data_IF_756400585993
#
_entry.id   IF_756400585993
#
_cell.length_a   1.000
_cell.length_b   1.000
_cell.length_c   1.000
_cell.angle_alpha   90.00
_cell.angle_beta   90.00
_cell.angle_gamma   90.00
#
_symmetry.space_group_name_H-M   'P 1'
#
loop_
_entity.id
_entity.type
_entity.pdbx_description
1 polymer ?
#
# COMPACT_ATOMS: atom_id res chain seq x y z
N UNK A 1 4.01 9.60 7.39
CA UNK A 1 4.01 8.91 8.74
C UNK A 1 3.05 7.49 8.67
N UNK A 2 4.15 6.67 8.97
CA UNK A 2 3.41 4.85 8.67
C UNK A 2 2.72 4.44 10.05
N UNK A 3 1.47 3.87 9.55
CA UNK A 3 0.44 3.50 10.51
C UNK A 3 0.54 1.81 11.17
N UNK A 4 0.72 1.65 12.24
CA UNK A 4 0.72 0.03 12.22
C UNK A 4 0.05 -0.19 13.29
N UNK A 5 -0.58 -1.37 13.37
CA UNK A 5 -1.79 -2.22 14.27
C UNK A 5 -1.28 -3.33 14.45
N UNK A 6 -1.52 -3.42 16.17
CA UNK A 6 -0.95 -4.78 16.99
C UNK A 6 -2.10 -5.18 17.21
N UNK A 7 -1.97 -6.18 17.25
CA UNK A 7 -3.05 -7.31 18.39
C UNK A 7 -2.36 -8.12 18.82
N UNK A 8 -2.98 -8.40 20.15
CA UNK A 8 -2.20 -9.24 21.18
C UNK A 8 -2.96 -9.12 22.62
N UNK A 9 -3.81 -10.59 23.32
CA UNK A 9 -4.32 -10.45 24.11
C UNK A 9 -3.31 -10.56 25.53
N UNK A 10 -1.94 -10.62 25.05
CA UNK A 10 -1.24 -10.24 26.44
C UNK A 10 -0.65 -9.12 26.48
N UNK A 11 -1.28 -7.75 27.86
CA UNK A 11 -0.84 -6.77 27.48
C UNK A 11 0.49 -6.36 27.85
N UNK A 12 1.63 -7.18 28.25
CA UNK A 12 2.83 -6.94 28.41
C UNK A 12 3.53 -7.18 27.05
N UNK A 13 2.64 -7.69 26.91
CA UNK A 13 3.68 -8.23 25.24
C UNK A 13 2.88 -7.18 24.25
N UNK A 14 1.84 -6.12 24.34
CA UNK A 14 1.65 -5.12 23.57
C UNK A 14 2.77 -3.78 24.13
N UNK A 15 2.50 -4.04 25.36
CA UNK A 15 3.06 -2.58 25.80
C UNK A 15 4.60 -2.91 24.97
N UNK A 16 5.23 -4.18 25.44
CA UNK A 16 6.73 -4.28 24.84
C UNK A 16 6.79 -4.24 22.89
N UNK A 17 5.80 -4.55 22.44
CA UNK A 17 5.63 -4.50 21.01
C UNK A 17 5.77 -3.05 20.74
N UNK A 18 4.64 -2.30 21.11
CA UNK A 18 4.59 -0.76 20.90
C UNK A 18 5.80 0.05 21.10
N UNK A 19 6.60 -0.28 22.74
CA UNK A 19 7.58 0.35 23.00
C UNK A 19 8.93 0.34 22.12
N UNK A 20 9.11 -1.10 21.49
CA UNK A 20 10.14 -1.52 20.63
C UNK A 20 9.62 -0.57 19.55
N UNK A 21 8.80 -0.24 18.62
CA UNK A 21 8.25 0.20 17.51
C UNK A 21 8.10 1.88 17.41
N UNK A 22 7.98 2.15 18.41
CA UNK A 22 7.71 3.59 18.85
C UNK A 22 9.00 3.94 18.70
N UNK A 23 9.93 3.70 19.63
CA UNK A 23 11.62 3.36 19.86
C UNK A 23 12.54 3.37 18.48
N UNK A 24 11.94 2.24 17.66
CA UNK A 24 12.68 2.32 16.66
C UNK A 24 12.20 3.29 14.87
N UNK A 25 11.09 3.75 15.02
CA UNK A 25 10.81 4.59 14.41
C UNK A 25 11.67 5.83 14.63
N UNK A 26 11.77 6.28 15.86
CA UNK A 26 12.05 7.45 16.60
C UNK A 26 13.63 7.57 16.19
N UNK A 27 14.27 6.72 16.59
CA UNK A 27 15.65 6.52 15.75
C UNK A 27 15.87 6.68 14.71
N UNK A 28 15.10 6.55 13.72
CA UNK A 28 15.10 6.81 12.39
C UNK A 28 15.03 7.73 11.56
N UNK A 29 13.91 8.87 13.09
CA UNK A 29 13.51 10.00 12.54
C UNK A 29 11.96 9.99 11.51
N UNK A 30 11.26 8.99 11.61
CA UNK A 30 10.09 8.25 11.04
C UNK A 30 9.13 8.86 11.69
N UNK A 31 7.89 9.47 11.17
CA UNK A 31 6.81 9.15 11.81
C UNK A 31 6.01 8.35 11.91
N UNK A 32 5.76 7.63 13.13
CA UNK A 32 4.83 6.47 13.38
C UNK A 32 3.60 6.73 14.03
N UNK A 33 2.56 5.95 13.97
CA UNK A 33 1.14 5.99 14.52
C UNK A 33 1.40 4.46 15.14
N UNK A 34 1.01 4.07 16.22
CA UNK A 34 0.82 2.60 17.03
C UNK A 34 -0.33 2.36 17.27
N UNK A 35 -1.30 1.85 16.52
CA UNK A 35 -2.78 1.46 17.44
C UNK A 35 -2.74 0.02 17.81
N UNK A 36 -3.08 -0.43 19.03
CA UNK A 36 -2.74 -1.42 19.87
C UNK A 36 -4.57 -2.06 19.55
N UNK A 37 -4.71 -3.23 19.84
CA UNK A 37 -6.08 -4.24 20.37
C UNK A 37 -5.68 -5.36 20.86
N UNK A 38 -6.78 -5.73 21.91
CA UNK A 38 -6.28 -7.17 22.89
C UNK A 38 -7.39 -7.96 22.59
N UNK A 39 -8.46 -7.84 21.93
CA UNK A 39 -8.64 -8.75 21.06
C UNK A 39 -9.29 -8.62 19.91
N UNK A 40 -9.89 -9.82 19.23
CA UNK A 40 -9.77 -9.51 17.24
C UNK A 40 -11.43 -8.58 16.76
N UNK A 41 -12.44 -8.47 17.83
CA UNK A 41 -13.66 -8.05 17.35
C UNK A 41 -13.04 -6.66 17.59
N UNK A 42 -12.88 -5.69 18.31
CA UNK A 42 -12.13 -4.34 18.42
C UNK A 42 -11.14 -4.01 16.71
N UNK A 43 -10.51 -5.06 16.76
CA UNK A 43 -9.08 -5.01 15.88
C UNK A 43 -9.87 -5.16 14.42
N UNK A 44 -11.18 -6.34 14.64
CA UNK A 44 -11.98 -5.83 13.03
C UNK A 44 -12.47 -4.34 12.54
N UNK A 45 -12.95 -4.50 13.55
CA UNK A 45 -13.84 -3.17 13.87
C UNK A 45 -13.09 -1.83 13.40
N UNK A 46 -11.38 -1.61 13.89
CA UNK A 46 -10.53 -0.76 13.52
C UNK A 46 -10.12 -0.90 12.19
N UNK A 47 -9.91 -2.14 11.60
CA UNK A 47 -9.57 -2.47 10.16
C UNK A 47 -10.96 -1.77 8.89
N UNK A 48 -11.62 -1.72 9.52
CA UNK A 48 -12.90 -1.05 8.50
C UNK A 48 -13.13 0.66 8.42
N UNK A 49 -12.22 1.20 9.54
CA UNK A 49 -12.48 2.59 9.54
C UNK A 49 -10.68 2.93 9.29
N UNK A 50 -10.23 2.85 9.37
CA UNK A 50 -8.38 3.05 9.02
C UNK A 50 -7.37 2.03 8.19
N UNK A 51 -7.17 2.70 6.93
CA UNK A 51 -6.20 1.59 6.40
C UNK A 51 -4.84 1.94 6.81
N UNK A 52 -4.03 0.76 7.50
CA UNK A 52 -2.74 0.57 7.99
C UNK A 52 -1.66 0.04 7.23
N UNK A 53 -0.55 0.51 7.81
CA UNK A 53 0.83 0.44 6.32
C UNK A 53 1.47 -1.28 7.00
N UNK A 54 1.12 -1.55 8.32
CA UNK A 54 1.56 -2.46 8.87
C UNK A 54 0.55 -3.60 9.68
N UNK A 55 0.73 -4.54 9.96
CA UNK A 55 -0.04 -5.51 11.08
C UNK A 55 0.90 -6.45 11.90
N UNK A 56 1.17 -6.20 13.30
CA UNK A 56 1.60 -7.14 14.07
C UNK A 56 0.62 -7.85 14.63
N UNK A 57 0.69 -9.45 14.29
CA UNK A 57 -0.60 -10.10 15.05
C UNK A 57 0.20 -11.58 15.91
N UNK A 58 -0.41 -11.70 17.24
CA UNK A 58 -0.04 -12.28 18.15
C UNK A 58 -1.37 -13.95 17.20
N UNK A 59 -0.85 -15.34 17.09
CA UNK A 59 -1.71 -16.24 16.74
C UNK A 59 -2.90 -16.88 17.35
N UNK A 60 -2.17 -17.01 18.66
CA UNK A 60 -3.20 -17.83 19.94
C UNK A 60 -3.77 -16.77 21.13
N UNK A 61 -4.71 -16.20 20.79
CA UNK A 61 -5.71 -15.71 21.53
C UNK A 61 -7.02 -16.16 22.28
N UNK A 62 -7.31 -16.03 23.55
CA UNK A 62 -8.44 -16.88 23.99
C UNK A 62 -9.67 -17.08 23.15
N UNK A 63 -9.90 -18.10 22.58
CA UNK A 63 -11.17 -17.82 21.52
C UNK A 63 -11.07 -17.73 20.57
N UNK A 64 -9.74 -17.49 19.72
CA UNK A 64 -9.43 -16.45 18.45
C UNK A 64 -8.51 -16.59 17.84
N UNK A 65 -8.06 -16.58 16.40
CA UNK A 65 -6.60 -16.96 15.82
C UNK A 65 -6.39 -15.52 14.65
N UNK A 66 -5.55 -15.41 15.22
CA UNK A 66 -4.71 -14.41 14.37
C UNK A 66 -4.41 -14.30 13.35
N UNK A 67 -4.19 -15.46 12.86
CA UNK A 67 -4.80 -16.32 11.33
C UNK A 67 -5.72 -15.97 10.46
N UNK A 68 -6.71 -16.12 11.06
CA UNK A 68 -8.18 -15.71 10.69
C UNK A 68 -8.11 -14.28 10.50
N UNK A 69 -7.63 -13.32 11.50
CA UNK A 69 -7.52 -12.05 11.25
C UNK A 69 -6.58 -11.53 10.14
N UNK A 70 -5.60 -12.14 9.76
CA UNK A 70 -4.91 -12.08 8.86
C UNK A 70 -5.44 -12.43 7.64
N UNK A 71 -6.13 -13.42 7.75
CA UNK A 71 -7.15 -13.53 6.30
C UNK A 71 -7.71 -11.99 5.67
N UNK A 72 -8.49 -12.03 6.99
CA UNK A 72 -9.70 -10.57 6.96
C UNK A 72 -8.88 -9.62 6.08
N UNK A 73 -7.49 -9.08 6.75
CA UNK A 73 -6.59 -8.20 6.36
C UNK A 73 -6.50 -8.23 4.75
N UNK A 74 -6.02 -9.59 4.61
CA UNK A 74 -6.03 -10.32 2.89
C UNK A 74 -6.98 -9.63 2.06
N UNK A 75 -8.53 -10.03 3.02
CA UNK A 75 -9.79 -9.56 1.71
C UNK A 75 -9.38 -8.49 1.82
N UNK A 76 -9.17 -7.73 2.45
CA UNK A 76 -9.64 -5.72 2.23
C UNK A 76 -8.79 -5.20 2.08
N UNK A 77 -7.48 -5.91 1.82
CA UNK A 77 -6.47 -5.26 1.39
C UNK A 77 -5.48 -6.07 0.41
N UNK A 78 -4.96 -5.06 -0.84
CA UNK A 78 -4.40 -6.29 -1.91
C UNK A 78 -2.98 -6.65 -1.45
N UNK A 79 -2.19 -5.91 -0.62
CA UNK A 79 -0.48 -6.12 0.07
C UNK A 79 -0.37 -5.35 0.95
N UNK A 80 -0.73 -5.88 2.08
CA UNK A 80 -0.50 -5.44 3.72
C UNK A 80 0.69 -6.08 4.02
N UNK A 81 1.75 -5.18 4.65
CA UNK A 81 3.26 -6.20 5.50
C UNK A 81 2.06 -6.64 6.87
N UNK A 82 2.42 -8.28 7.17
CA UNK A 82 2.16 -9.00 8.33
C UNK A 82 3.01 -9.41 8.86
N UNK A 83 3.18 -9.65 10.27
CA UNK A 83 4.03 -9.85 10.66
C UNK A 83 3.47 -10.87 11.88
N UNK A 84 3.85 -11.95 11.89
CA UNK A 84 3.08 -12.37 13.26
C UNK A 84 4.15 -12.48 14.26
N UNK A 85 4.04 -12.15 15.30
CA UNK A 85 4.33 -12.42 16.99
C UNK A 85 4.18 -13.69 18.04
N UNK A 86 4.88 -14.00 17.90
CA UNK A 86 4.24 -15.66 18.92
C UNK A 86 4.69 -16.80 19.71
N UNK A 87 4.53 -17.12 20.40
CA UNK A 87 5.25 -18.12 20.87
C UNK A 87 5.11 -19.91 20.50
N UNK A 88 4.30 -19.65 19.40
CA UNK A 88 3.46 -20.71 18.65
C UNK A 88 4.16 -21.51 17.67
N UNK A 89 5.35 -22.11 16.94
CA UNK A 89 6.05 -22.35 15.66
C UNK A 89 5.50 -23.40 15.42
N UNK A 90 4.63 -23.84 15.67
CA UNK A 90 3.61 -24.86 14.85
C UNK A 90 2.74 -24.54 13.68
N UNK A 91 2.57 -23.48 13.74
CA UNK A 91 1.48 -22.56 13.14
C UNK A 91 2.41 -21.67 11.77
N UNK A 92 3.43 -21.67 11.87
CA UNK A 92 4.59 -21.34 10.53
C UNK A 92 3.82 -21.50 9.27
N UNK A 93 3.72 -22.88 9.23
CA UNK A 93 2.99 -23.36 7.54
C UNK A 93 1.83 -22.57 7.57
N UNK A 94 0.88 -22.57 8.22
CA UNK A 94 -0.52 -21.63 8.21
C UNK A 94 -0.13 -20.54 8.41
N UNK A 95 0.68 -19.76 8.65
CA UNK A 95 1.17 -18.52 8.53
C UNK A 95 1.29 -17.88 7.53
N UNK A 96 2.36 -18.91 6.90
CA UNK A 96 3.05 -18.86 5.24
C UNK A 96 1.88 -18.40 3.88
N UNK A 97 0.75 -19.62 4.43
CA UNK A 97 -0.62 -19.13 3.25
C UNK A 97 -1.16 -17.76 3.70
N UNK A 98 -1.16 -17.56 4.50
CA UNK A 98 -1.41 -15.70 4.33
C UNK A 98 -0.40 -15.02 4.13
N UNK A 99 0.67 -15.36 3.50
CA UNK A 99 1.93 -14.53 2.44
C UNK A 99 2.17 -13.52 3.71
N UNK A 100 2.61 -14.38 5.13
CA UNK A 100 3.02 -13.19 6.07
C UNK A 100 4.36 -12.96 5.26
N UNK A 101 4.84 -11.38 6.33
CA UNK A 101 6.04 -11.09 5.97
C UNK A 101 7.33 -11.74 7.23
N UNK A 102 6.79 -12.52 8.05
CA UNK A 102 7.66 -12.29 9.08
C UNK A 102 6.86 -13.13 9.93
N UNK A 103 7.63 -14.08 10.62
CA UNK A 103 7.19 -14.83 11.64
C UNK A 103 8.50 -14.71 12.99
N UNK A 104 8.07 -13.89 14.44
CA UNK A 104 8.64 -13.92 15.09
C UNK A 104 8.40 -14.17 16.22
N UNK A 105 9.52 -15.70 16.96
CA UNK A 105 9.33 -15.90 18.26
C UNK A 105 9.52 -14.90 18.98
N UNK A 106 8.25 -14.83 19.97
CA UNK A 106 8.06 -13.66 21.44
C UNK A 106 9.48 -13.66 22.15
N UNK A 107 10.25 -14.63 22.44
CA UNK A 107 11.58 -14.70 22.88
C UNK A 107 12.59 -13.93 22.20
N UNK A 108 12.70 -13.83 20.90
CA UNK A 108 13.59 -13.42 19.91
C UNK A 108 12.91 -11.83 19.61
N UNK A 109 11.58 -11.17 20.08
CA UNK A 109 10.97 -9.99 19.77
C UNK A 109 12.13 -8.54 19.56
N UNK A 110 12.85 -8.42 20.59
CA UNK A 110 13.68 -7.31 20.78
C UNK A 110 14.65 -7.53 19.61
N UNK A 111 15.20 -8.29 19.31
CA UNK A 111 16.07 -8.75 18.19
C UNK A 111 15.64 -8.61 16.83
N UNK A 112 15.00 -9.27 16.36
CA UNK A 112 14.07 -9.56 15.11
C UNK A 112 13.28 -8.51 14.67
N UNK A 113 12.30 -8.12 15.77
CA UNK A 113 11.21 -7.10 15.00
C UNK A 113 12.00 -5.82 14.94
N UNK A 114 12.97 -5.26 14.98
CA UNK A 114 13.85 -3.82 14.47
C UNK A 114 14.62 -5.02 13.15
N UNK A 115 15.00 -5.58 12.93
CA UNK A 115 15.65 -6.34 11.79
C UNK A 115 14.55 -6.39 10.91
N UNK A 116 12.99 -6.63 10.86
CA UNK A 116 11.53 -6.88 10.21
C UNK A 116 12.05 -5.36 9.32
N UNK A 117 12.09 -4.58 10.51
CA UNK A 117 11.69 -3.24 10.34
C UNK A 117 13.14 -2.84 9.00
N UNK A 118 14.20 -2.47 9.43
CA UNK A 118 15.63 -2.21 8.77
C UNK A 118 14.88 -2.99 7.23
N UNK A 119 14.63 -3.86 7.47
CA UNK A 119 14.02 -4.71 6.08
C UNK A 119 13.32 -3.86 5.06
N UNK A 120 12.01 -3.89 5.81
CA UNK A 120 11.15 -2.88 5.21
C UNK A 120 10.90 -1.52 4.94
N UNK A 121 11.36 -1.16 5.86
CA UNK A 121 11.92 0.46 5.67
C UNK A 121 12.21 1.04 4.28
N UNK A 122 12.83 0.63 3.61
CA UNK A 122 13.05 1.15 2.40
C UNK A 122 12.05 1.10 1.28
N UNK A 123 11.32 -0.15 1.21
CA UNK A 123 10.07 -0.44 0.95
C UNK A 123 9.30 0.22 1.09
N UNK A 124 8.76 0.79 2.17
CA UNK A 124 7.49 1.60 2.77
C UNK A 124 7.82 3.07 2.86
N UNK A 125 9.53 3.83 2.77
CA UNK A 125 9.63 5.07 2.57
C UNK A 125 9.70 5.63 0.78
N UNK A 126 9.61 3.93 0.03
CA UNK A 126 9.43 4.47 -1.45
C UNK A 126 8.12 4.66 -1.66
N UNK A 127 7.42 3.80 -0.53
CA UNK A 127 5.35 4.10 -0.70
C UNK A 127 5.12 5.24 -0.04
N UNK A 128 6.29 6.26 0.23
CA UNK A 128 5.80 7.72 0.59
C UNK A 128 4.97 8.32 -0.20
N UNK A 129 3.53 8.49 0.20
CA UNK A 129 2.39 8.84 -0.64
C UNK A 129 2.97 10.48 -1.48
N UNK A 130 3.23 9.94 -2.65
CA UNK A 130 3.77 11.04 -3.69
C UNK A 130 2.65 11.47 -3.92
N UNK A 131 2.44 13.00 -4.01
CA UNK A 131 1.30 13.85 -4.05
C UNK A 131 1.89 14.58 -5.47
N UNK A 132 0.89 14.89 -6.55
CA UNK A 132 0.62 15.83 -8.11
C UNK A 132 0.16 17.23 -7.15
N UNK A 133 1.07 18.09 -6.95
CA UNK A 133 0.07 19.42 -6.93
C UNK A 133 -0.47 20.09 -7.51
N UNK A 134 -1.55 20.40 -8.03
CA UNK A 134 -2.77 20.80 -8.87
C UNK A 134 -2.48 22.63 -8.57
N UNK A 135 -1.80 23.35 -9.43
CA UNK A 135 -2.17 24.89 -8.57
C UNK A 135 -3.05 25.77 -9.78
N UNK A 136 -4.45 25.98 -9.47
CA UNK A 136 -5.25 26.85 -10.18
C UNK A 136 -4.79 28.44 -9.71
N UNK A 137 -5.72 29.43 -10.42
CA UNK A 137 -5.46 30.98 -10.04
C UNK A 137 -6.17 30.84 -8.58
N UNK A 138 -6.91 30.34 -8.01
CA UNK A 138 -7.63 30.45 -7.08
C UNK A 138 -8.10 28.98 -6.36
N UNK A 139 -7.12 27.93 -6.25
CA UNK A 139 -7.51 26.83 -5.69
C UNK A 139 -5.83 25.81 -5.99
N UNK A 140 -5.60 25.45 -4.93
CA UNK A 140 -4.33 24.56 -5.04
C UNK A 140 -5.08 23.06 -4.25
N UNK A 141 -5.17 21.88 -4.97
CA UNK A 141 -5.54 21.09 -4.85
C UNK A 141 -4.38 19.72 -5.06
N UNK A 142 -4.17 18.76 -3.97
CA UNK A 142 -3.05 17.67 -3.80
C UNK A 142 -3.98 16.63 -3.62
N UNK A 143 -3.21 15.72 -4.96
CA UNK A 143 -3.54 14.00 -5.45
C UNK A 143 -2.84 13.39 -5.23
N UNK A 144 -2.92 12.34 -4.17
CA UNK A 144 -2.20 10.97 -3.80
C UNK A 144 -2.25 10.39 -5.26
N UNK A 145 -0.48 9.90 -5.79
CA UNK A 145 -0.61 8.91 -6.97
C UNK A 145 -1.03 8.06 -6.84
N UNK A 146 -1.52 7.56 -5.53
CA UNK A 146 -2.77 6.31 -5.36
C UNK A 146 -3.39 6.31 -5.76
N UNK A 147 -4.27 7.80 -5.86
CA UNK A 147 -5.93 7.74 -6.00
C UNK A 147 -5.85 8.29 -7.49
N UNK A 148 -4.59 8.62 -8.25
CA UNK A 148 -4.90 8.65 -9.74
C UNK A 148 -5.15 7.61 -10.43
N UNK A 149 -5.95 7.07 -11.44
CA UNK A 149 -6.29 6.50 -12.01
C UNK A 149 -5.93 6.16 -13.04
N UNK A 150 -5.46 7.52 -13.98
CA UNK A 150 -5.14 7.79 -15.17
C UNK A 150 -5.25 9.40 -15.74
N UNK A 151 -4.68 10.01 -16.82
CA UNK A 151 -4.51 10.94 -16.90
C UNK A 151 -5.13 10.56 -18.61
N UNK A 152 -6.20 11.52 -18.92
CA UNK A 152 -5.94 11.84 -20.59
C UNK A 152 -6.67 12.88 -21.22
N UNK A 153 -6.13 13.48 -22.56
CA UNK A 153 -6.00 14.50 -23.19
C UNK A 153 -6.96 14.86 -23.78
N UNK A 154 -7.36 15.91 -23.85
CA UNK A 154 -8.30 16.31 -24.06
C UNK A 154 -8.29 18.15 -24.50
N UNK A 155 -7.99 17.80 -26.06
CA UNK A 155 -7.17 19.02 -26.82
C UNK A 155 -6.07 19.61 -26.56
N UNK A 156 -5.94 20.97 -25.25
CA UNK A 156 -5.38 21.56 -24.86
C UNK A 156 -5.16 21.46 -23.04
N UNK A 157 -5.53 20.48 -22.87
CA UNK A 157 -5.79 20.32 -21.73
C UNK A 157 -5.40 18.39 -21.01
N UNK A 158 -5.06 18.31 -20.06
CA UNK A 158 -5.20 17.00 -19.32
C UNK A 158 -6.31 16.84 -18.10
N UNK A 159 -7.00 15.74 -18.11
CA UNK A 159 -7.83 15.52 -17.50
C UNK A 159 -7.34 14.50 -16.23
N UNK A 160 -7.16 14.87 -14.90
CA UNK A 160 -6.80 13.49 -14.17
C UNK A 160 -7.95 13.06 -13.28
N UNK A 161 -7.79 11.58 -13.56
CA UNK A 161 -9.16 10.83 -13.62
C UNK A 161 -8.93 10.07 -11.84
N UNK A 162 -9.42 9.97 -10.90
CA UNK A 162 -8.91 9.80 -9.69
C UNK A 162 -10.12 9.25 -9.14
N UNK A 163 -9.62 9.20 -7.66
CA UNK A 163 -10.77 8.09 -7.00
C UNK A 163 -11.94 9.34 -6.20
N UNK A 164 -12.16 10.33 -6.34
CA UNK A 164 -12.73 11.66 -5.90
C UNK A 164 -13.55 12.25 -6.94
N UNK A 165 -13.01 12.21 -8.63
CA UNK A 165 -13.75 12.10 -10.10
C UNK A 165 -12.39 13.02 -10.53
N UNK A 166 -13.13 14.12 -11.55
CA UNK A 166 -11.89 14.57 -12.39
C UNK A 166 -11.33 15.85 -12.22
N UNK A 167 -10.26 16.07 -12.22
CA UNK A 167 -9.77 17.99 -12.70
C UNK A 167 -9.19 17.80 -13.97
N UNK A 168 -9.31 19.10 -13.94
CA UNK A 168 -8.32 19.11 -15.51
C UNK A 168 -7.81 20.53 -15.32
N UNK A 169 -6.02 20.35 -16.23
CA UNK A 169 -5.35 21.38 -15.90
C UNK A 169 -4.65 21.49 -17.37
N UNK A 170 -4.34 22.86 -17.97
CA UNK A 170 -4.11 23.11 -18.89
C UNK A 170 -2.29 22.70 -19.01
N UNK A 171 -2.31 21.35 -19.87
CA UNK A 171 -0.74 20.57 -19.41
C UNK A 171 -0.48 20.08 -21.07
N UNK A 172 0.44 19.15 -21.34
CA UNK A 172 0.73 18.44 -22.52
C UNK A 172 1.30 17.26 -21.13
N UNK A 173 0.64 15.56 -21.81
CA UNK A 173 0.70 14.26 -20.77
C UNK A 173 2.00 14.11 -20.96
N UNK A 174 3.07 15.20 -21.58
CA UNK A 174 4.84 14.47 -21.65
C UNK A 174 5.35 15.35 -20.67
N UNK A 175 4.58 17.01 -20.46
CA UNK A 175 5.15 17.31 -19.19
C UNK A 175 4.37 17.10 -17.85
N UNK A 176 2.96 16.15 -17.83
CA UNK A 176 2.42 15.36 -16.37
C UNK A 176 3.77 14.63 -16.13
N UNK A 177 4.57 13.72 -17.34
CA UNK A 177 4.76 12.19 -17.09
C UNK A 177 6.17 12.70 -16.59
N UNK A 178 6.80 13.57 -16.72
CA UNK A 178 7.90 14.34 -16.46
C UNK A 178 8.03 15.05 -15.03
N UNK A 179 7.21 15.58 -14.69
CA UNK A 179 6.95 16.04 -13.20
C UNK A 179 6.63 15.02 -12.47
N UNK A 180 5.70 14.06 -12.29
CA UNK A 180 5.46 13.00 -11.92
C UNK A 180 6.82 11.86 -11.56
N UNK A 181 7.55 11.78 -12.69
CA UNK A 181 9.17 11.15 -12.37
C UNK A 181 9.00 9.78 -12.12
N UNK A 182 7.99 9.13 -12.43
CA UNK A 182 7.57 7.69 -11.42
C UNK A 182 7.26 6.42 -12.23
N UNK A 183 8.05 5.25 -11.96
CA UNK A 183 7.65 4.58 -12.84
C UNK A 183 6.34 3.77 -12.90
N UNK A 184 5.30 3.94 -11.73
CA UNK A 184 3.99 3.86 -11.81
C UNK A 184 3.02 4.25 -12.80
N UNK A 185 3.88 5.27 -13.63
CA UNK A 185 3.09 6.17 -14.53
C UNK A 185 3.77 6.04 -15.73
N UNK A 186 2.67 5.29 -16.92
CA UNK A 186 3.24 4.97 -18.32
C UNK A 186 2.20 5.30 -19.59
N UNK A 187 2.64 6.13 -19.96
CA UNK A 187 2.16 6.82 -21.62
C UNK A 187 1.52 5.74 -22.29
N UNK A 188 0.63 5.28 -22.56
CA UNK A 188 -0.18 4.05 -23.27
C UNK A 188 -0.29 3.92 -24.58
N UNK A 189 -0.80 5.34 -24.72
CA UNK A 189 -1.09 6.10 -26.04
C UNK A 189 -0.49 7.67 -26.02
N UNK A 190 -1.51 8.24 -27.11
CA UNK A 190 -0.90 9.71 -27.40
C UNK A 190 -2.14 10.44 -26.73
N UNK A 191 -2.81 9.73 -26.13
CA UNK A 191 -4.09 9.96 -25.38
C UNK A 191 -4.05 10.07 -24.19
N UNK A 192 -3.34 9.04 -23.28
CA UNK A 192 -3.14 8.58 -21.94
C UNK A 192 -2.12 7.87 -21.50
N UNK A 193 -2.14 8.74 -20.28
CA UNK A 193 -0.83 8.21 -19.21
C UNK A 193 -1.70 7.47 -17.97
N UNK A 194 -1.21 5.99 -18.23
CA UNK A 194 -2.01 5.09 -16.91
C UNK A 194 -0.97 4.84 -15.74
N UNK A 195 -1.90 4.81 -14.92
CA UNK A 195 -1.11 4.40 -13.14
C UNK A 195 -1.20 2.67 -13.24
N UNK A 196 -0.23 2.45 -13.41
CA UNK A 196 0.13 0.86 -13.15
C UNK A 196 -0.93 0.23 -11.97
N UNK A 197 -0.29 0.25 -10.99
CA UNK A 197 -1.01 0.78 -9.55
C UNK A 197 -2.66 0.21 -10.04
N UNK A 198 -3.39 0.67 -10.62
CA UNK A 198 -4.50 0.42 -11.28
C UNK A 198 -4.97 -0.25 -12.19
N UNK A 199 -4.42 -0.99 -13.21
CA UNK A 199 -4.39 -1.71 -14.11
C UNK A 199 -4.63 -3.30 -13.13
N UNK A 200 -5.96 -3.64 -13.54
CA UNK A 200 -6.62 -4.83 -13.25
C UNK A 200 -5.89 -5.95 -14.15
N UNK A 201 -5.73 -6.19 -15.62
CA UNK A 201 -5.95 -6.48 -16.03
C UNK A 201 -5.55 -5.76 -17.70
N UNK A 202 -4.55 -6.81 -18.18
CA UNK A 202 -4.14 -6.46 -19.75
C UNK A 202 -4.59 -7.96 -20.45
N UNK A 203 -5.51 -7.21 -21.64
CA UNK A 203 -5.42 -8.87 -22.60
C UNK A 203 -5.47 -7.89 -24.00
N UNK A 204 -5.10 -8.70 -24.85
CA UNK A 204 -4.06 -7.85 -25.76
C UNK A 204 -3.58 -6.64 -25.81
N UNK A 205 -3.79 -5.46 -26.30
CA UNK A 205 -3.63 -4.07 -26.22
C UNK A 205 -4.80 -3.92 -25.01
N UNK A 206 -6.03 -4.09 -24.45
CA UNK A 206 -6.26 -3.47 -23.55
C UNK A 206 -6.24 -3.33 -21.98
N UNK A 207 -6.07 -2.36 -21.58
CA UNK A 207 -5.80 -1.93 -20.02
C UNK A 207 -7.11 -2.18 -19.29
N UNK A 208 -7.49 -3.06 -18.78
CA UNK A 208 -8.62 -3.19 -17.69
C UNK A 208 -8.38 -2.23 -16.36
N UNK A 209 -8.96 -1.06 -16.41
CA UNK A 209 -8.79 -0.40 -15.35
C UNK A 209 -9.57 -0.25 -14.16
N UNK A 210 -8.92 -0.31 -12.60
CA UNK A 210 -9.96 -0.33 -11.48
C UNK A 210 -11.46 0.07 -11.27
N UNK A 211 -11.25 1.38 -12.20
CA UNK A 211 -12.66 2.42 -12.10
C UNK A 211 -13.37 1.60 -13.07
N UNK A 212 -13.28 0.30 -14.21
CA UNK A 212 -14.02 -0.14 -14.98
C UNK A 212 -13.72 0.48 -16.08
N UNK A 213 -13.10 1.60 -16.76
CA UNK A 213 -12.71 1.79 -17.97
C UNK A 213 -11.40 0.92 -18.95
N UNK A 214 -11.64 1.18 -19.73
CA UNK A 214 -10.57 0.27 -21.12
C UNK A 214 -9.89 1.42 -21.97
N UNK A 215 -8.40 1.08 -21.57
CA UNK A 215 -7.50 2.02 -22.55
C UNK A 215 -7.15 1.33 -22.99
N UNK A 216 -6.78 1.25 -24.36
CA UNK A 216 -6.02 0.43 -25.29
C UNK A 216 -4.66 1.22 -25.56
N UNK A 217 -3.68 0.35 -25.55
CA UNK A 217 -2.27 0.12 -25.42
C UNK A 217 -2.28 0.62 -27.17
N UNK A 218 -1.30 1.70 -27.53
CA UNK A 218 -0.65 2.14 -28.84
C UNK A 218 0.44 1.06 -29.57
N UNK A 219 -0.17 0.19 -30.60
CA UNK A 219 0.64 -0.40 -31.44
C UNK A 219 2.40 -0.34 -31.03
N UNK A 220 2.51 0.79 -31.36
CA UNK A 220 4.43 1.03 -31.09
C UNK A 220 5.24 1.20 -29.38
N UNK A 221 3.68 1.29 -28.44
CA UNK A 221 3.80 0.93 -26.79
C UNK A 221 3.40 -0.46 -26.39
N UNK A 222 3.16 -1.52 -27.38
CA UNK A 222 2.84 -1.89 -26.43
C UNK A 222 3.59 -3.15 -25.88
N UNK A 223 4.42 -3.28 -26.40
CA UNK A 223 6.27 -4.32 -25.78
C UNK A 223 6.70 -3.13 -24.79
N UNK A 224 6.94 -1.89 -24.11
CA UNK A 224 7.39 -1.50 -23.48
C UNK A 224 6.27 -1.08 -22.12
N UNK A 225 4.50 -1.22 -22.43
CA UNK A 225 3.84 -0.91 -21.63
C UNK A 225 3.52 -2.63 -21.09
N UNK A 226 3.48 -3.74 -21.62
CA UNK A 226 3.29 -4.56 -21.15
C UNK A 226 4.57 -5.35 -20.58
N UNK A 227 6.18 -4.55 -20.48
CA UNK A 227 7.22 -5.02 -19.77
C UNK A 227 7.19 -4.53 -18.47
N UNK A 228 6.48 -2.87 -18.46
CA UNK A 228 6.58 -2.11 -17.59
C UNK A 228 5.37 -3.16 -16.47
N UNK A 229 4.57 -3.25 -16.80
CA UNK A 229 3.47 -4.16 -16.33
C UNK A 229 3.86 -5.13 -15.43
N UNK A 230 4.60 -6.18 -16.30
CA UNK A 230 5.25 -7.59 -15.84
C UNK A 230 6.29 -7.00 -14.42
N UNK A 231 7.09 -6.31 -14.77
CA UNK A 231 8.11 -5.61 -13.51
C UNK A 231 7.67 -5.14 -12.54
N UNK A 232 6.24 -4.85 -12.69
CA UNK A 232 5.48 -4.10 -11.40
C UNK A 232 4.69 -4.76 -10.45
N UNK A 233 4.35 -5.68 -11.23
CA UNK A 233 3.80 -6.79 -10.23
C UNK A 233 4.46 -8.02 -9.91
#
# INVERSE_FOLDING_TARGET
MIRIMILDDDEMYLKKEKDITEQYFAEKNVDCTVTIYQNVEWFLLGLNEEKFDMYILDIRMPGENGIEAAREIRRLYPDPVIIFITNFVDYAIEAYEVNTYRYIPKECLKEKLPQAYDALLPGIMEKEERYYIINKRNEVEKLAYSDIFYMKKEGKYVIFVHRRGEVKIRASLSTIEKELNSKEFIISDRGYLANIQHVMKMKGRDLYMRDGNIITVGRERFKGVREAILNYW
#
